data_IF_813131888085
#
_entry.id   IF_813131888085
#
_cell.length_a   1.000
_cell.length_b   1.000
_cell.length_c   1.000
_cell.angle_alpha   90.00
_cell.angle_beta   90.00
_cell.angle_gamma   90.00
#
_symmetry.space_group_name_H-M   'P 1'
#
loop_
_entity.id
_entity.type
_entity.pdbx_description
1 polymer ?
#
# COMPACT_ATOMS: atom_id res chain seq x y z
N UNK A 1 11.93 -10.96 -6.55
CA UNK A 1 12.14 -9.98 -5.68
C UNK A 1 10.39 -9.70 -5.42
N UNK A 2 10.21 -9.91 -4.21
CA UNK A 2 8.46 -9.48 -4.40
C UNK A 2 7.87 -8.26 -4.40
N UNK A 3 8.35 -7.13 -4.68
CA UNK A 3 8.06 -5.87 -5.08
C UNK A 3 7.91 -6.47 -6.83
N UNK A 4 8.67 -6.33 -7.29
CA UNK A 4 8.72 -6.66 -9.06
C UNK A 4 7.25 -7.59 -9.27
N UNK A 5 7.05 -8.74 -8.44
CA UNK A 5 5.98 -9.48 -8.41
C UNK A 5 4.54 -9.03 -8.47
N UNK A 6 4.69 -8.28 -7.30
CA UNK A 6 3.71 -7.29 -6.83
C UNK A 6 3.21 -6.17 -8.26
N UNK A 7 4.19 -5.46 -8.54
CA UNK A 7 3.80 -4.44 -9.82
C UNK A 7 3.70 -5.11 -11.01
N UNK A 8 3.95 -6.12 -11.48
CA UNK A 8 3.89 -7.37 -12.77
C UNK A 8 2.27 -7.70 -12.53
N UNK A 9 1.65 -8.23 -11.30
CA UNK A 9 0.65 -9.14 -11.18
C UNK A 9 -0.23 -8.08 -11.24
N UNK A 10 -0.49 -7.00 -10.70
CA UNK A 10 -1.53 -5.18 -10.86
C UNK A 10 -1.11 -4.58 -11.84
N UNK A 11 -0.54 -4.87 -12.97
CA UNK A 11 0.21 -3.84 -14.03
C UNK A 11 -1.00 -3.74 -15.09
N UNK A 12 -2.32 -4.37 -14.58
CA UNK A 12 -3.46 -4.70 -15.47
C UNK A 12 -4.33 -3.95 -14.69
N UNK A 13 -4.53 -3.14 -13.62
CA UNK A 13 -5.72 -2.42 -12.41
C UNK A 13 -4.76 -1.70 -12.36
N UNK A 14 -5.70 -0.45 -13.37
CA UNK A 14 -5.82 1.12 -13.21
C UNK A 14 -5.87 1.47 -11.92
N UNK A 15 -6.36 0.71 -10.88
CA UNK A 15 -7.03 1.26 -9.75
C UNK A 15 -5.67 1.04 -8.65
N UNK A 16 -4.65 0.50 -9.09
CA UNK A 16 -3.42 0.23 -8.30
C UNK A 16 -2.41 0.68 -8.88
N UNK A 17 -1.49 1.63 -7.87
CA UNK A 17 -0.45 2.51 -8.09
C UNK A 17 0.31 1.55 -6.88
N UNK A 18 2.13 0.94 -7.43
CA UNK A 18 2.64 0.41 -6.32
C UNK A 18 3.90 1.87 -6.03
N UNK A 19 4.70 1.78 -4.85
CA UNK A 19 5.38 2.81 -4.58
C UNK A 19 6.06 3.36 -5.37
N UNK A 20 6.86 4.35 -5.79
CA UNK A 20 7.50 5.05 -6.72
C UNK A 20 9.01 3.94 -6.38
N UNK A 21 9.95 4.28 -7.72
CA UNK A 21 11.39 3.33 -7.29
C UNK A 21 12.18 5.19 -7.68
N UNK A 22 13.10 5.42 -6.76
CA UNK A 22 13.65 6.45 -7.35
C UNK A 22 14.60 5.81 -8.51
N UNK A 23 14.73 6.44 -9.73
CA UNK A 23 15.70 6.01 -11.23
C UNK A 23 17.26 5.86 -10.42
N UNK A 24 17.36 7.29 -9.93
CA UNK A 24 19.26 7.16 -9.37
C UNK A 24 19.57 6.81 -8.20
N UNK A 25 18.96 5.55 -7.64
CA UNK A 25 18.86 4.75 -6.29
C UNK A 25 18.67 3.47 -6.33
N UNK A 26 19.16 2.96 -5.69
CA UNK A 26 19.25 1.07 -5.41
C UNK A 26 18.21 1.01 -4.14
N UNK A 27 17.13 0.94 -4.66
CA UNK A 27 15.82 0.63 -3.38
C UNK A 27 16.01 -0.95 -2.74
N UNK A 28 15.96 -1.30 -1.65
CA UNK A 28 16.33 -2.01 -1.01
C UNK A 28 15.11 -3.11 -0.99
N UNK A 29 13.60 -2.37 -1.24
CA UNK A 29 12.80 -2.69 -1.45
C UNK A 29 12.15 -3.29 -0.56
N UNK A 30 12.63 -3.06 1.16
CA UNK A 30 12.28 -3.65 1.96
C UNK A 30 10.88 -4.18 2.60
N UNK A 31 9.62 -3.04 2.02
CA UNK A 31 8.39 -3.27 2.15
C UNK A 31 7.79 -2.90 0.68
N UNK A 32 7.27 -3.69 0.47
CA UNK A 32 6.07 -3.40 -0.77
C UNK A 32 4.93 -2.68 -0.37
N UNK A 33 4.50 -1.32 -1.57
CA UNK A 33 3.42 -0.70 -0.63
C UNK A 33 2.56 -0.28 -2.18
N UNK A 34 1.27 -0.89 -2.11
CA UNK A 34 0.02 0.21 -2.67
C UNK A 34 -0.31 1.16 -2.87
N UNK A 35 -1.48 2.23 -3.69
CA UNK A 35 -2.45 2.76 -2.85
C UNK A 35 -3.17 2.97 -4.26
N UNK A 36 -4.29 2.86 -3.68
CA UNK A 36 -5.61 2.72 -4.28
C UNK A 36 -5.95 3.86 -5.18
N UNK A 37 -6.45 4.00 -6.40
CA UNK A 37 -7.03 5.26 -6.60
C UNK A 37 -8.51 5.89 -6.29
N UNK A 38 -8.38 7.12 -6.01
CA UNK A 38 -9.19 7.86 -5.38
C UNK A 38 -10.94 7.33 -5.90
N UNK A 39 -10.62 7.62 -6.96
CA UNK A 39 -12.62 6.94 -7.60
C UNK A 39 -12.63 5.68 -7.53
N UNK A 40 -11.90 4.76 -6.71
CA UNK A 40 -12.28 3.39 -7.06
C UNK A 40 -12.64 2.84 -5.92
N UNK A 41 -14.32 1.99 -5.91
CA UNK A 41 -15.10 1.57 -4.81
C UNK A 41 -14.46 0.92 -3.60
N UNK A 42 -12.96 0.19 -4.03
CA UNK A 42 -12.57 -0.53 -3.12
C UNK A 42 -11.90 0.49 -2.24
N UNK A 43 -11.58 -0.04 -1.32
CA UNK A 43 -10.94 0.41 0.15
C UNK A 43 -9.77 -0.25 0.61
N UNK A 44 -8.72 0.59 1.52
CA UNK A 44 -7.46 -0.25 1.93
C UNK A 44 -8.08 -1.28 3.18
N UNK A 45 -9.09 -1.08 3.86
CA UNK A 45 -9.80 -1.87 4.73
C UNK A 45 -10.05 -2.84 4.42
N UNK A 46 -11.10 -3.06 3.00
CA UNK A 46 -11.38 -4.24 2.31
C UNK A 46 -10.04 -5.29 1.52
N UNK A 47 -9.25 -4.52 1.12
CA UNK A 47 -8.03 -5.25 0.89
C UNK A 47 -7.60 -6.22 2.08
N UNK A 48 -7.32 -5.20 3.42
CA UNK A 48 -6.65 -6.06 4.53
C UNK A 48 -7.98 -7.35 4.89
N UNK A 49 -9.02 -6.96 5.01
CA UNK A 49 -9.85 -8.27 6.26
C UNK A 49 -10.05 -9.41 4.69
N UNK A 50 -9.67 -8.92 3.46
CA UNK A 50 -10.23 -10.00 2.61
C UNK A 50 -8.01 -10.88 2.36
N UNK A 51 -7.54 -10.76 2.92
CA UNK A 51 -6.11 -11.08 3.50
C UNK A 51 -6.18 -11.86 4.94
N UNK A 52 -6.91 -11.09 5.73
CA UNK A 52 -7.15 -11.56 7.23
C UNK A 52 -7.85 -12.62 7.45
N UNK A 53 -8.60 -12.67 6.38
CA UNK A 53 -9.10 -14.20 6.46
C UNK A 53 -8.68 -15.26 6.42
N UNK A 54 -7.22 -14.80 5.83
CA UNK A 54 -6.23 -16.47 5.53
C UNK A 54 -4.85 -16.07 5.93
N UNK A 55 -5.22 -15.43 7.14
CA UNK A 55 -4.19 -15.57 8.23
C UNK A 55 -2.84 -14.65 7.93
N UNK A 56 -3.19 -13.84 6.72
CA UNK A 56 -2.30 -13.20 5.95
C UNK A 56 -2.43 -11.50 6.28
N UNK A 57 -1.05 -11.08 6.83
CA UNK A 57 -1.36 -9.88 7.80
C UNK A 57 -1.13 -8.83 6.65
N UNK A 58 -1.08 -7.94 6.87
CA UNK A 58 -1.37 -6.79 6.11
C UNK A 58 -1.03 -5.15 7.39
N UNK A 59 -0.47 -4.20 6.45
CA UNK A 59 -0.42 -2.79 7.51
C UNK A 59 -0.90 -1.62 6.72
N UNK A 60 -2.01 -1.26 7.03
CA UNK A 60 -2.12 0.50 6.17
C UNK A 60 -0.67 1.15 6.78
N UNK A 61 -0.42 1.74 5.56
CA UNK A 61 0.76 2.98 5.46
C UNK A 61 1.14 3.41 6.64
N UNK A 62 1.92 3.88 7.00
CA UNK A 62 2.92 4.96 8.28
C UNK A 62 1.60 6.24 8.10
N UNK A 63 0.88 6.44 9.50
CA UNK A 63 -0.11 7.49 9.91
C UNK A 63 0.82 8.42 9.83
N UNK A 64 1.07 9.48 8.95
CA UNK A 64 1.75 11.09 9.23
C UNK A 64 2.08 11.14 10.70
N UNK A 65 3.36 12.14 10.67
CA UNK A 65 3.88 12.72 11.78
C UNK A 65 2.43 13.68 12.37
N UNK A 66 2.47 14.48 11.76
CA UNK A 66 0.99 15.60 12.02
C UNK A 66 0.00 15.29 12.62
N UNK A 67 -0.54 13.90 12.29
CA UNK A 67 -1.66 13.34 12.81
C UNK A 67 -1.56 12.36 14.12
N UNK A 68 -0.37 12.14 14.71
CA UNK A 68 -0.15 11.47 15.48
C UNK A 68 -0.39 12.77 17.09
N UNK A 69 -0.93 12.10 17.98
CA UNK A 69 -1.99 12.75 19.09
C UNK A 69 -0.60 13.33 19.54
N UNK A 70 0.89 13.02 19.79
CA UNK A 70 1.99 13.31 20.41
C UNK A 70 2.24 14.89 19.64
N UNK A 71 1.75 15.25 18.25
CA UNK A 71 2.56 16.26 17.35
C UNK A 71 0.86 17.70 17.51
N UNK A 72 -0.09 16.85 17.91
CA UNK A 72 -1.35 18.03 17.64
C UNK A 72 -0.94 19.33 17.93
N UNK A 73 -0.21 19.65 18.76
CA UNK A 73 -0.22 20.67 19.16
C UNK A 73 1.04 21.84 18.41
N UNK A 74 1.49 20.86 17.68
CA UNK A 74 2.78 21.25 16.47
C UNK A 74 2.10 21.85 14.88
N UNK A 75 2.74 22.70 14.55
CA UNK A 75 2.87 23.49 12.95
C UNK A 75 3.03 22.51 12.62
N UNK A 76 1.68 22.42 11.63
CA UNK A 76 2.48 21.84 10.05
C UNK A 76 3.10 22.65 8.76
N UNK A 77 3.84 22.65 8.38
CA UNK A 77 3.93 23.50 7.19
C UNK A 77 3.88 22.33 6.14
N UNK A 78 2.49 22.90 5.33
CA UNK A 78 2.48 22.50 3.90
C UNK A 78 3.38 23.34 2.65
N UNK A 79 3.58 22.33 1.27
CA UNK A 79 4.33 22.95 0.33
C UNK A 79 2.67 23.93 -0.56
N UNK A 80 1.32 22.71 -0.45
CA UNK A 80 0.45 23.92 -0.88
C UNK A 80 -0.65 23.63 0.63
N UNK A 81 -1.04 24.72 0.77
CA UNK A 81 -2.21 24.67 1.56
C UNK A 81 -3.60 24.03 1.24
N UNK A 82 -4.12 23.26 2.19
CA UNK A 82 -4.95 22.38 1.72
C UNK A 82 -4.94 21.06 1.58
N UNK A 83 -3.63 20.61 0.95
CA UNK A 83 -2.60 19.08 0.20
C UNK A 83 -1.87 18.54 1.12
N UNK A 84 -2.47 18.04 1.85
CA UNK A 84 -1.15 16.73 2.50
C UNK A 84 -1.24 15.40 1.32
N UNK A 85 0.13 15.30 0.92
CA UNK A 85 0.33 13.89 0.08
C UNK A 85 0.53 12.85 0.90
N UNK A 86 1.17 12.89 2.00
CA UNK A 86 1.42 11.86 3.16
C UNK A 86 -0.20 11.52 3.74
N UNK A 87 -0.79 12.20 3.82
CA UNK A 87 -2.37 11.99 4.18
C UNK A 87 -2.81 11.45 3.45
N UNK A 88 -3.08 11.50 1.87
CA UNK A 88 -3.57 11.84 1.18
C UNK A 88 -3.14 9.79 1.05
N UNK A 89 -1.39 9.82 0.71
CA UNK A 89 -1.15 8.47 0.71
C UNK A 89 -1.34 7.38 1.79
N UNK A 90 -1.43 7.78 3.17
CA UNK A 90 -1.90 7.03 3.94
C UNK A 90 -3.50 6.74 4.31
N UNK A 91 -4.29 7.42 3.84
CA UNK A 91 -5.73 7.25 3.52
C UNK A 91 -6.15 5.98 2.42
N UNK A 92 -5.32 6.05 1.51
CA UNK A 92 -5.36 5.07 0.36
C UNK A 92 -4.37 3.92 0.07
N UNK A 93 -3.50 4.21 0.69
CA UNK A 93 -2.28 2.98 1.41
C UNK A 93 -1.91 1.80 2.03
N UNK A 94 -1.65 0.74 1.34
CA UNK A 94 -1.62 -0.76 2.07
C UNK A 94 -0.61 -1.09 2.02
N UNK A 95 0.24 -1.45 3.20
CA UNK A 95 1.90 -2.33 3.04
C UNK A 95 1.22 -3.56 2.62
N UNK A 96 1.86 -4.44 1.60
CA UNK A 96 1.76 -5.22 1.55
C UNK A 96 2.76 -6.65 2.23
N UNK A 97 2.55 -7.97 2.13
CA UNK A 97 3.49 -8.92 2.74
C UNK A 97 4.34 -9.06 1.95
N UNK A 98 5.78 -8.99 2.91
CA UNK A 98 7.06 -8.69 2.21
C UNK A 98 8.16 -9.55 3.00
N UNK A 99 8.07 -10.43 3.49
CA UNK A 99 8.68 -11.28 4.17
C UNK A 99 9.20 -12.36 2.97
N UNK A 100 10.74 -12.28 2.76
CA UNK A 100 11.31 -13.05 1.67
C UNK A 100 11.08 -14.59 2.09
N UNK A 101 10.77 -14.88 3.31
CA UNK A 101 9.54 -16.21 3.38
C UNK A 101 9.03 -16.63 3.18
N UNK A 102 8.55 -15.83 2.04
CA UNK A 102 7.24 -16.01 1.13
C UNK A 102 7.26 -16.92 0.25
N UNK A 103 7.05 -18.33 -0.09
CA UNK A 103 6.99 -19.05 -0.76
C UNK A 103 6.41 -18.64 -2.12
N UNK A 104 6.73 -19.10 -3.56
CA UNK A 104 6.06 -18.92 -4.91
C UNK A 104 4.38 -19.28 -4.10
N UNK A 105 3.83 -19.82 -3.56
CA UNK A 105 2.67 -20.55 -4.04
C UNK A 105 1.93 -19.52 -2.75
N UNK A 106 2.44 -18.99 -1.25
CA UNK A 106 1.94 -17.89 -0.89
C UNK A 106 1.68 -16.68 -1.59
N UNK A 107 2.87 -16.26 -2.27
CA UNK A 107 2.37 -14.99 -3.63
C UNK A 107 1.26 -15.48 -4.09
N UNK A 108 1.39 -16.16 -4.55
CA UNK A 108 0.01 -16.39 -5.65
C UNK A 108 -1.04 -16.66 -4.81
N UNK A 109 -1.23 -16.92 -3.55
CA UNK A 109 -2.72 -17.34 -3.05
C UNK A 109 -2.60 -15.36 -2.70
N UNK A 110 -1.71 -14.99 -1.92
CA UNK A 110 -1.64 -13.57 -1.69
C UNK A 110 -2.38 -12.12 -3.38
N UNK A 111 -1.43 -12.44 -3.84
CA UNK A 111 -1.87 -11.71 -5.37
C UNK A 111 -3.36 -12.35 -5.84
N UNK A 112 -3.65 -13.40 -5.58
CA UNK A 112 -5.25 -13.92 -6.43
C UNK A 112 -6.11 -12.90 -5.48
N UNK A 113 -5.96 -13.50 -4.15
CA UNK A 113 -6.67 -12.45 -3.08
C UNK A 113 -6.99 -11.41 -3.25
N UNK A 114 -6.08 -10.28 -3.59
CA UNK A 114 -6.11 -9.21 -3.81
C UNK A 114 -7.12 -8.71 -4.96
N UNK A 115 -6.16 -9.19 -6.48
CA UNK A 115 -6.79 -9.32 -7.64
C UNK A 115 -8.81 -9.23 -7.57
N UNK A 116 -9.01 -10.61 -6.48
CA UNK A 116 -10.45 -10.40 -6.13
C UNK A 116 -11.59 -9.49 -5.99
N UNK A 117 -10.54 -9.03 -4.58
CA UNK A 117 -11.44 -7.71 -4.48
C UNK A 117 -11.97 -6.55 -5.47
N UNK A 118 -10.73 -6.56 -6.05
CA UNK A 118 -11.14 -5.44 -7.48
C UNK A 118 -11.79 -5.87 -8.73
N UNK A 119 -12.09 -7.05 -8.23
CA UNK A 119 -12.84 -7.83 -9.94
C UNK A 119 -14.35 -7.53 -9.15
N UNK A 120 -14.49 -7.48 -8.41
CA UNK A 120 -16.04 -7.14 -7.56
C UNK A 120 -16.07 -5.88 -8.19
#
# INVERSE_FOLDING_TARGET
MIYRQYKEAFADIEAITMNPMNPDGDANNWLSCMTIAPDCSVTPDQVMDALAEYNIETRPIWKPMHLQPVFADCDFIQVKEGRSVSEDIFNRGVCLPSDIKNTPEDMKLIISLIRKVFEK
#
